data_IF_120168098769
#
_entry.id   IF_120168098769
#
_cell.length_a   1.000
_cell.length_b   1.000
_cell.length_c   1.000
_cell.angle_alpha   90.00
_cell.angle_beta   90.00
_cell.angle_gamma   90.00
#
_symmetry.space_group_name_H-M   'P 1'
#
loop_
_entity.id
_entity.type
_entity.pdbx_description
1 polymer ?
#
# COMPACT_ATOMS: atom_id res chain seq x y z
N UNK A 1 10.26 2.16 6.68
CA UNK A 1 9.29 0.65 6.42
C UNK A 1 9.33 -0.02 5.79
N UNK A 2 9.10 -1.40 6.29
CA UNK A 2 9.05 -2.12 5.30
C UNK A 2 7.96 -3.27 6.45
N UNK A 3 6.94 -3.89 5.46
CA UNK A 3 5.49 -4.83 5.88
C UNK A 3 5.58 -5.91 5.12
N UNK A 4 5.58 -7.54 5.05
CA UNK A 4 5.61 -8.42 4.22
C UNK A 4 4.40 -8.66 4.16
N UNK A 5 3.39 -9.10 3.27
CA UNK A 5 2.24 -9.71 2.83
C UNK A 5 2.00 -11.11 3.77
N UNK A 6 0.52 -10.69 4.16
CA UNK A 6 0.04 -12.20 4.94
C UNK A 6 -0.36 -13.21 3.80
N UNK A 7 -0.66 -14.55 4.05
CA UNK A 7 -0.90 -15.18 2.82
C UNK A 7 -2.47 -15.00 2.21
N UNK A 8 -3.22 -14.01 2.43
CA UNK A 8 -4.14 -13.52 1.76
C UNK A 8 -3.95 -12.40 0.79
N UNK A 9 -2.61 -11.51 1.79
CA UNK A 9 -2.59 -10.49 0.73
C UNK A 9 -1.81 -10.60 -0.37
N UNK A 10 -1.14 -11.91 -0.13
CA UNK A 10 -0.67 -12.44 -1.48
C UNK A 10 -0.81 -13.36 -2.36
N UNK A 11 -2.03 -13.21 -2.36
CA UNK A 11 -3.16 -13.69 -3.65
C UNK A 11 -3.66 -13.30 -3.98
N UNK A 12 -3.74 -11.22 -4.15
CA UNK A 12 -3.96 -10.36 -4.72
C UNK A 12 -3.34 -10.13 -6.08
N UNK A 13 -4.00 -9.66 -6.90
CA UNK A 13 -3.11 -9.17 -8.28
C UNK A 13 -2.23 -7.96 -7.93
N UNK A 14 -1.20 -8.06 -8.75
CA UNK A 14 -0.33 -7.28 -8.39
C UNK A 14 -0.20 -5.56 -8.33
N UNK A 15 -1.38 -5.68 -9.17
CA UNK A 15 -2.07 -3.95 -8.90
C UNK A 15 -2.50 -3.73 -7.40
N UNK A 16 -2.98 -4.77 -7.13
CA UNK A 16 -3.92 -4.57 -6.13
C UNK A 16 -2.87 -4.87 -4.41
N UNK A 17 -1.78 -5.32 -4.82
CA UNK A 17 -0.60 -5.55 -3.74
C UNK A 17 -0.05 -4.24 -3.69
N UNK A 18 0.72 -3.70 -4.99
CA UNK A 18 1.47 -2.33 -4.89
C UNK A 18 0.39 -0.82 -4.28
N UNK A 19 -0.82 -0.71 -4.71
CA UNK A 19 -1.79 -0.37 -4.30
C UNK A 19 -1.92 -0.19 -2.74
N UNK A 20 -2.03 -1.49 -2.10
CA UNK A 20 -2.26 -2.03 -0.51
C UNK A 20 -0.90 -1.50 0.23
N UNK A 21 0.26 -1.19 -0.50
CA UNK A 21 1.67 -1.25 -0.05
C UNK A 21 1.96 0.29 -0.01
N UNK A 22 1.43 0.92 -1.02
CA UNK A 22 0.99 2.62 -0.66
C UNK A 22 0.15 3.15 0.63
N UNK A 23 -1.26 2.65 0.61
CA UNK A 23 -1.97 2.65 1.36
C UNK A 23 -1.39 2.85 2.71
N UNK A 24 -1.35 1.26 2.98
CA UNK A 24 -0.18 1.12 4.48
C UNK A 24 0.92 2.08 4.65
N UNK A 25 1.38 2.36 3.77
CA UNK A 25 2.55 3.21 4.24
C UNK A 25 1.75 4.32 4.38
N UNK A 26 0.68 4.90 3.89
CA UNK A 26 0.38 6.83 4.13
C UNK A 26 -0.58 6.22 5.36
N UNK A 27 -1.29 4.96 6.10
CA UNK A 27 -1.75 4.69 7.41
C UNK A 27 -0.82 5.09 8.14
N UNK A 28 0.45 4.43 8.15
CA UNK A 28 1.71 4.43 8.93
C UNK A 28 1.79 5.82 9.11
N UNK A 29 2.37 6.69 8.21
CA UNK A 29 2.75 7.77 8.38
C UNK A 29 1.45 8.77 8.23
N UNK A 30 0.22 8.42 8.47
CA UNK A 30 -0.84 9.52 8.84
C UNK A 30 -0.83 10.52 9.56
N UNK A 31 -0.16 10.14 10.93
CA UNK A 31 -0.48 11.77 11.80
C UNK A 31 1.05 12.74 11.55
N UNK A 32 1.80 12.18 10.22
CA UNK A 32 2.77 13.00 10.02
C UNK A 32 1.69 13.89 8.25
N UNK A 33 1.16 13.47 7.55
CA UNK A 33 0.82 13.62 6.73
C UNK A 33 -0.81 14.07 6.63
N UNK A 34 -1.65 14.01 7.64
CA UNK A 34 -2.43 14.79 8.11
C UNK A 34 -2.03 16.45 8.53
N UNK A 35 -2.43 17.24 7.64
CA UNK A 35 -2.41 18.54 7.63
C UNK A 35 -0.88 19.52 7.14
N UNK A 36 -0.54 18.42 6.12
CA UNK A 36 0.40 18.99 5.18
C UNK A 36 -0.38 19.79 4.42
N UNK A 37 1.14 20.83 4.23
CA UNK A 37 1.29 22.10 3.06
C UNK A 37 1.39 21.77 2.29
N UNK A 38 2.14 20.97 2.06
CA UNK A 38 2.84 20.62 1.06
C UNK A 38 2.53 18.91 0.18
N UNK A 39 2.52 18.58 -0.95
CA UNK A 39 2.46 17.79 -1.41
C UNK A 39 3.81 16.75 -1.37
N UNK A 40 3.13 15.94 -0.95
CA UNK A 40 3.96 14.41 -0.43
C UNK A 40 4.30 13.63 -1.76
N UNK A 41 5.69 13.66 -2.02
CA UNK A 41 6.05 12.60 -3.20
C UNK A 41 6.04 11.26 -3.00
N UNK A 42 5.43 10.25 -3.59
CA UNK A 42 5.83 9.11 -3.67
C UNK A 42 6.56 8.08 -4.97
N UNK A 43 7.35 7.51 -4.56
CA UNK A 43 8.01 6.81 -5.73
C UNK A 43 7.55 5.63 -6.02
N UNK A 44 7.28 5.00 -7.06
CA UNK A 44 6.61 3.60 -6.96
C UNK A 44 7.36 3.27 -8.58
N UNK A 45 7.92 2.14 -8.93
CA UNK A 45 7.91 1.27 -10.20
C UNK A 45 6.78 0.92 -10.84
N UNK A 46 5.46 1.02 -10.20
CA UNK A 46 4.31 0.78 -10.65
C UNK A 46 3.46 1.74 -11.59
N UNK A 47 4.29 1.92 -12.67
CA UNK A 47 3.95 3.29 -14.08
C UNK A 47 1.99 3.47 -13.61
N UNK A 48 1.62 2.35 -13.55
CA UNK A 48 -0.01 2.14 -14.03
C UNK A 48 -0.77 2.82 -12.92
N UNK A 49 -0.11 3.49 -11.92
CA UNK A 49 -0.46 3.80 -10.54
C UNK A 49 -0.84 5.79 -10.46
N UNK A 50 0.24 6.24 -11.55
CA UNK A 50 0.03 7.09 -11.83
C UNK A 50 -0.92 7.96 -12.60
N UNK A 51 -2.20 7.00 -13.26
CA UNK A 51 -3.53 7.12 -13.54
C UNK A 51 -4.82 6.84 -12.78
N UNK A 52 -4.57 6.12 -11.96
CA UNK A 52 -5.63 5.26 -10.86
C UNK A 52 -5.60 6.27 -9.28
N UNK A 53 -4.91 7.95 -8.62
CA UNK A 53 -5.27 7.97 -7.36
C UNK A 53 -6.45 8.47 -7.26
N UNK A 54 -7.40 8.78 -7.87
CA UNK A 54 -8.58 9.50 -8.07
C UNK A 54 -10.04 8.55 -7.55
N UNK A 55 -9.26 7.20 -7.45
CA UNK A 55 -10.62 6.60 -7.37
C UNK A 55 -10.95 5.82 -5.93
N UNK A 56 -9.81 6.31 -5.01
CA UNK A 56 -9.34 5.54 -4.00
C UNK A 56 -10.13 6.57 -3.07
N UNK A 57 -11.76 6.56 -2.47
CA UNK A 57 -11.57 8.13 -1.52
C UNK A 57 -11.05 8.06 -0.21
N UNK A 58 -10.53 7.16 0.00
CA UNK A 58 -9.46 7.65 1.37
C UNK A 58 -7.93 7.76 0.88
N UNK A 59 -7.38 7.62 -0.30
CA UNK A 59 -6.52 8.31 -0.41
C UNK A 59 -6.37 10.18 -0.92
N UNK A 60 -7.78 10.34 -1.03
CA UNK A 60 -8.37 12.02 -1.21
C UNK A 60 -7.98 12.73 0.23
N UNK A 61 -7.82 12.13 0.86
CA UNK A 61 -7.59 12.92 2.49
C UNK A 61 -6.31 13.11 2.63
N UNK A 62 -4.90 12.54 1.86
CA UNK A 62 -3.58 13.22 1.25
C UNK A 62 -3.12 13.49 0.81
N UNK A 63 -2.62 14.93 0.53
CA UNK A 63 -2.12 15.52 -0.38
C UNK A 63 -0.75 15.00 -0.80
N UNK A 64 -0.30 14.15 -2.33
CA UNK A 64 0.39 13.54 -2.45
C UNK A 64 0.45 13.73 -4.39
N UNK A 65 2.05 13.19 -4.47
CA UNK A 65 2.44 13.29 -6.29
C UNK A 65 2.75 12.00 -6.31
N UNK A 66 2.12 10.72 -7.22
CA UNK A 66 3.08 9.79 -7.55
C UNK A 66 3.83 9.84 -8.75
N UNK A 67 5.24 9.58 -8.50
CA UNK A 67 5.98 9.67 -9.50
C UNK A 67 6.60 8.05 -9.65
N UNK A 68 6.79 7.67 -10.87
CA UNK A 68 7.23 6.55 -11.54
C UNK A 68 8.57 7.17 -11.26
N UNK A 69 9.40 5.34 -10.98
CA UNK A 69 10.56 5.35 -10.87
C UNK A 69 10.82 3.91 -11.49
N UNK A 70 11.44 3.71 -12.66
CA UNK A 70 11.72 1.82 -13.13
C UNK A 70 12.04 0.89 -11.75
N UNK A 71 11.70 0.11 -11.61
CA UNK A 71 12.46 -1.02 -10.33
C UNK A 71 13.61 -1.05 -10.42
N UNK A 72 14.33 -0.75 -11.92
CA UNK A 72 15.98 -1.55 -12.28
C UNK A 72 16.81 -0.04 -11.35
N UNK A 73 16.05 1.39 -11.02
CA UNK A 73 16.48 2.18 -10.31
C UNK A 73 15.63 2.57 -8.81
N UNK A 74 14.73 1.51 -8.46
CA UNK A 74 14.68 1.63 -7.26
C UNK A 74 15.05 0.45 -6.07
N UNK A 75 15.72 0.54 -6.37
CA UNK A 75 16.73 -0.83 -5.72
C UNK A 75 16.68 -0.45 -4.19
N UNK A 76 16.83 1.11 -3.78
CA UNK A 76 16.61 1.30 -2.47
C UNK A 76 16.06 0.70 -1.24
N UNK A 77 14.30 0.51 -2.20
CA UNK A 77 12.76 0.35 -2.08
C UNK A 77 12.99 -1.12 -2.03
N UNK A 78 13.49 -1.57 -3.28
CA UNK A 78 13.59 -3.39 -3.41
C UNK A 78 14.21 -3.88 -2.27
N UNK A 79 15.60 -3.73 -1.98
CA UNK A 79 16.16 -4.53 -1.23
C UNK A 79 15.34 -5.03 0.20
N UNK A 80 14.59 -3.52 1.15
CA UNK A 80 14.02 -3.88 2.08
C UNK A 80 12.67 -4.59 1.50
N UNK A 81 11.94 -5.01 0.41
CA UNK A 81 11.29 -5.48 0.36
C UNK A 81 11.08 -7.11 -0.05
N UNK A 82 12.39 -7.69 -0.95
CA UNK A 82 12.84 -8.33 -0.63
C UNK A 82 13.62 -9.32 0.00
N UNK A 83 13.54 -8.96 1.45
CA UNK A 83 14.14 -9.82 2.13
C UNK A 83 14.30 -11.19 2.58
N UNK A 84 15.40 -11.83 2.60
CA UNK A 84 15.21 -13.63 2.26
C UNK A 84 14.71 -14.19 3.39
N UNK A 85 14.37 -13.59 4.65
CA UNK A 85 13.46 -13.77 6.12
C UNK A 85 11.86 -13.94 5.14
N UNK A 86 11.49 -13.07 4.50
CA UNK A 86 10.32 -13.33 3.78
C UNK A 86 9.58 -14.21 2.93
N UNK A 87 9.06 -14.81 3.20
CA UNK A 87 8.63 -16.04 2.56
C UNK A 87 7.88 -15.57 1.17
N UNK A 88 8.83 -16.04 0.25
CA UNK A 88 8.65 -15.64 -1.67
C UNK A 88 7.52 -15.66 -2.20
N UNK A 89 6.75 -16.92 -1.91
CA UNK A 89 5.59 -17.19 -2.28
C UNK A 89 6.00 -18.17 -3.14
N UNK A 90 6.32 -19.35 -3.05
CA UNK A 90 6.87 -20.17 -4.12
C UNK A 90 5.02 -20.91 -4.36
N UNK A 91 4.37 -21.11 -3.42
CA UNK A 91 3.25 -21.54 -3.42
C UNK A 91 1.71 -20.75 -3.51
N UNK A 92 1.90 -19.38 -3.98
CA UNK A 92 1.39 -18.12 -3.68
C UNK A 92 0.13 -17.79 -5.44
N UNK A 93 -1.10 -17.13 -5.47
CA UNK A 93 -1.95 -17.34 -6.15
C UNK A 93 -2.20 -18.02 -6.85
N UNK A 94 -2.81 -19.55 -6.00
CA UNK A 94 -3.50 -20.77 -6.18
C UNK A 94 -4.96 -20.54 -6.69
N UNK A 95 -5.59 -19.32 -6.06
CA UNK A 95 -6.54 -18.54 -6.21
C UNK A 95 -6.74 -17.24 -5.86
N UNK A 96 -6.44 -16.12 -7.51
CA UNK A 96 -6.63 -14.65 -7.28
C UNK A 96 -8.13 -14.58 -6.41
N UNK A 97 -7.78 -13.61 -5.25
CA UNK A 97 -8.17 -12.70 -4.91
C UNK A 97 -8.46 -11.51 -5.43
N UNK A 98 -9.91 -10.36 -5.22
CA UNK A 98 -9.80 -9.33 -5.79
C UNK A 98 -9.86 -8.63 -4.12
N UNK A 99 -9.14 -7.29 -3.93
CA UNK A 99 -9.10 -6.81 -2.82
C UNK A 99 -10.15 -5.44 -2.77
N UNK A 100 -11.31 -6.06 -1.80
CA UNK A 100 -12.83 -5.55 -1.86
C UNK A 100 -12.00 -3.98 -1.13
N UNK A 101 -12.94 -3.61 -1.80
CA UNK A 101 -13.40 -1.95 -0.75
C UNK A 101 -13.33 -2.04 0.80
N UNK A 102 -14.47 -3.09 0.88
CA UNK A 102 -14.19 -3.25 2.30
C UNK A 102 -13.46 -4.00 3.20
N UNK A 103 -13.12 -4.91 2.29
CA UNK A 103 -11.29 -5.29 3.26
C UNK A 103 -10.64 -4.67 3.36
N UNK A 104 -10.36 -3.62 2.37
CA UNK A 104 -9.91 -2.29 2.28
C UNK A 104 -9.77 -1.37 3.61
N UNK A 105 -10.73 -1.04 4.05
CA UNK A 105 -11.40 -0.21 5.35
C UNK A 105 -11.39 -0.81 6.48
N UNK A 106 -11.33 -1.80 6.87
CA UNK A 106 -11.16 -2.86 8.09
C UNK A 106 -9.93 -2.86 8.35
N UNK A 107 -9.16 -2.97 7.17
CA UNK A 107 -7.77 -2.95 7.48
C UNK A 107 -6.58 -1.73 7.66
N UNK A 108 -7.17 -1.15 7.57
CA UNK A 108 -6.91 0.60 7.39
C UNK A 108 -7.54 1.59 8.67
N UNK A 109 -8.72 1.51 8.76
CA UNK A 109 -9.65 2.21 9.51
C UNK A 109 -9.64 1.18 10.85
N UNK A 110 -9.13 1.07 12.21
CA UNK A 110 -9.82 0.38 13.23
C UNK A 110 -11.07 0.86 13.28
N UNK A 111 -12.16 0.01 13.51
CA UNK A 111 -13.60 0.89 14.02
C UNK A 111 -13.61 1.11 15.00
N UNK A 112 -13.62 2.07 15.42
CA UNK A 112 -13.69 3.09 16.89
C UNK A 112 -15.19 2.59 17.32
N UNK A 113 -15.10 1.47 18.01
CA UNK A 113 -16.25 0.65 19.07
C UNK A 113 -14.71 0.29 20.13
N UNK A 114 -14.47 0.76 21.29
CA UNK A 114 -14.20 0.60 22.45
C UNK A 114 -14.36 1.45 23.24
N UNK A 115 -15.16 2.22 23.48
CA UNK A 115 -14.88 3.43 24.57
C UNK A 115 -15.95 2.31 25.37
N UNK A 116 -14.43 1.90 26.85
CA UNK A 116 -15.14 1.06 28.07
C UNK A 116 -15.02 1.47 28.96
N UNK A 117 -16.40 3.33 29.41
CA UNK A 117 -15.94 2.82 30.99
C UNK A 117 -17.37 3.82 31.21
#
# INVERSE_FOLDING_TARGET
MSKALTTTERNYEIYDKELLAIMLTLSDWHHYLMGALEDVEIWTDHQNLQYFPCWVTELAEYHFILKHKPGTANVKADLPSRRQDHDQGEDDNGDITVLSPEHFRAMIMPTASETHK
#
